data_IF_651626206360
#
_entry.id   IF_651626206360
#
_cell.length_a   1.000
_cell.length_b   1.000
_cell.length_c   1.000
_cell.angle_alpha   90.00
_cell.angle_beta   90.00
_cell.angle_gamma   90.00
#
_symmetry.space_group_name_H-M   'P 1'
#
loop_
_entity.id
_entity.type
_entity.pdbx_description
1 polymer ?
#
# COMPACT_ATOMS: atom_id res chain seq x y z
N UNK A 1 28.95 38.91 31.18
CA UNK A 1 30.42 39.67 31.68
C UNK A 1 30.65 40.52 32.32
N UNK A 2 30.42 41.46 31.89
CA UNK A 2 30.54 42.73 32.57
C UNK A 2 29.90 43.22 33.87
N UNK A 3 28.50 42.54 33.81
CA UNK A 3 27.61 43.23 35.68
C UNK A 3 28.13 42.36 36.44
N UNK A 4 28.72 40.84 36.11
CA UNK A 4 28.61 39.52 36.69
C UNK A 4 30.07 38.84 36.57
N UNK A 5 31.06 39.40 37.34
CA UNK A 5 32.65 38.87 36.92
C UNK A 5 32.58 37.92 37.69
N UNK A 6 32.12 37.05 38.52
CA UNK A 6 31.85 35.74 39.34
C UNK A 6 31.80 34.71 38.16
N UNK A 7 30.38 34.84 37.26
CA UNK A 7 30.72 33.97 36.01
C UNK A 7 31.26 34.06 35.10
N UNK A 8 32.48 34.21 35.18
CA UNK A 8 33.54 34.29 34.08
C UNK A 8 34.88 33.86 35.03
N UNK A 9 35.24 34.18 36.16
CA UNK A 9 36.25 33.93 36.91
C UNK A 9 35.97 33.04 37.69
N UNK A 10 35.30 32.29 38.59
CA UNK A 10 34.58 31.29 38.93
C UNK A 10 34.17 29.94 38.20
N UNK A 11 33.94 30.28 36.58
CA UNK A 11 33.13 28.89 36.12
C UNK A 11 34.69 28.31 35.07
N UNK A 12 34.47 27.28 34.37
CA UNK A 12 34.95 27.20 33.58
C UNK A 12 34.15 26.65 32.52
N UNK A 13 34.83 27.81 31.49
CA UNK A 13 33.88 27.57 29.84
C UNK A 13 33.99 26.37 29.32
N UNK A 14 33.12 26.02 28.56
CA UNK A 14 33.22 24.94 28.06
C UNK A 14 32.12 25.46 26.41
N UNK A 15 33.13 25.47 25.30
CA UNK A 15 32.71 25.43 24.08
C UNK A 15 31.84 24.65 23.48
N UNK A 16 30.99 24.78 23.23
CA UNK A 16 29.76 23.85 22.14
C UNK A 16 29.58 24.59 20.45
N UNK A 17 30.42 23.82 19.58
CA UNK A 17 29.98 24.40 18.48
C UNK A 17 28.80 23.68 17.41
N UNK A 18 28.74 24.07 16.28
CA UNK A 18 27.30 23.16 15.70
C UNK A 18 27.82 21.66 15.55
N UNK A 19 27.50 20.63 15.32
CA UNK A 19 27.51 19.35 14.80
C UNK A 19 28.73 19.40 14.00
N UNK A 20 29.81 18.64 13.74
CA UNK A 20 30.44 18.53 12.64
C UNK A 20 29.95 17.32 11.61
N UNK A 21 30.28 17.67 10.64
CA UNK A 21 29.70 16.01 9.73
C UNK A 21 29.78 14.59 10.16
N UNK A 22 30.80 14.63 10.99
CA UNK A 22 30.82 13.63 11.57
C UNK A 22 30.46 13.10 12.68
N UNK A 23 30.05 14.07 13.22
CA UNK A 23 28.68 13.77 14.51
C UNK A 23 27.64 13.60 13.63
N UNK A 24 27.27 14.07 12.85
CA UNK A 24 25.46 14.12 12.48
C UNK A 24 25.75 12.68 11.88
N UNK A 25 26.96 11.96 11.03
CA UNK A 25 26.52 10.56 10.91
C UNK A 25 26.78 9.48 11.50
N UNK A 26 27.17 9.70 12.65
CA UNK A 26 27.91 9.06 13.92
C UNK A 26 26.42 8.64 14.63
N UNK A 27 25.42 9.64 14.95
CA UNK A 27 23.91 9.79 15.24
C UNK A 27 23.13 9.14 14.30
N UNK A 28 23.26 9.68 13.07
CA UNK A 28 22.37 8.74 12.18
C UNK A 28 22.50 7.16 12.03
N UNK A 29 24.32 6.97 12.25
CA UNK A 29 24.18 5.61 11.83
C UNK A 29 23.91 4.48 13.34
N UNK A 30 23.96 5.55 14.51
CA UNK A 30 23.51 5.21 15.27
C UNK A 30 21.58 4.72 15.61
N UNK A 31 21.00 5.13 15.37
CA UNK A 31 19.88 5.21 14.82
C UNK A 31 19.07 4.49 14.08
N UNK A 32 19.60 4.42 12.50
CA UNK A 32 19.38 3.73 11.70
C UNK A 32 19.95 2.29 11.57
N UNK A 33 20.79 2.26 12.34
CA UNK A 33 21.48 0.92 12.34
C UNK A 33 20.25 -0.40 13.01
N UNK A 34 19.80 0.43 13.97
CA UNK A 34 18.42 -0.17 14.68
C UNK A 34 17.64 -0.54 14.22
N UNK A 35 17.30 -0.08 12.94
CA UNK A 35 15.82 0.24 12.07
C UNK A 35 16.04 -0.74 10.84
N UNK A 36 15.70 -2.15 11.35
CA UNK A 36 15.62 -3.59 10.52
C UNK A 36 14.58 -3.23 9.36
N UNK A 37 13.69 -2.17 9.47
CA UNK A 37 12.98 -1.92 7.72
C UNK A 37 13.38 -1.98 7.04
N UNK A 38 14.86 -0.94 6.75
CA UNK A 38 15.62 -0.75 5.77
C UNK A 38 16.69 -1.91 5.73
N UNK A 39 16.92 -2.24 4.03
CA UNK A 39 17.93 -3.12 4.02
C UNK A 39 19.21 -2.32 3.84
N UNK A 40 20.38 -3.12 4.53
CA UNK A 40 21.99 -2.74 5.09
C UNK A 40 22.33 -2.09 3.27
N UNK A 41 22.68 -2.32 2.34
CA UNK A 41 22.82 -1.72 1.84
C UNK A 41 22.65 -0.38 1.11
N UNK A 42 21.19 0.03 1.34
CA UNK A 42 21.13 1.64 1.34
C UNK A 42 21.12 2.35 2.44
N UNK A 43 21.68 1.54 4.16
CA UNK A 43 21.29 2.20 4.93
C UNK A 43 22.68 3.56 4.92
N UNK A 44 23.85 2.86 4.59
CA UNK A 44 25.26 3.99 4.55
C UNK A 44 24.70 5.29 3.98
N UNK A 45 24.21 5.03 2.23
CA UNK A 45 23.92 6.38 1.67
C UNK A 45 22.34 7.39 2.01
N UNK A 46 21.93 6.89 2.79
CA UNK A 46 20.40 6.97 3.91
C UNK A 46 21.34 8.05 5.03
N UNK A 47 22.44 7.30 5.96
CA UNK A 47 22.89 8.27 6.94
C UNK A 47 23.81 9.06 6.61
N UNK A 48 24.40 9.09 5.31
CA UNK A 48 25.06 10.17 4.26
C UNK A 48 24.32 11.12 4.19
N UNK A 49 23.21 11.28 3.28
CA UNK A 49 22.31 12.11 2.89
C UNK A 49 21.85 12.74 4.42
N UNK A 50 20.89 11.92 5.56
CA UNK A 50 20.56 12.51 6.74
C UNK A 50 22.17 14.14 6.57
N UNK A 51 22.88 13.62 7.08
CA UNK A 51 23.89 14.57 7.29
C UNK A 51 23.87 15.77 6.46
N UNK A 52 24.14 15.34 5.23
CA UNK A 52 24.21 16.40 3.83
C UNK A 52 22.47 17.22 4.44
N UNK A 53 21.41 16.86 4.26
CA UNK A 53 19.90 17.69 4.40
C UNK A 53 20.35 18.28 5.70
N UNK A 54 20.90 18.28 7.27
CA UNK A 54 21.00 18.97 7.96
C UNK A 54 21.74 20.69 8.02
N UNK A 55 23.49 19.60 6.85
CA UNK A 55 23.79 20.85 6.49
C UNK A 55 23.34 21.77 5.49
N UNK A 56 22.66 21.42 4.52
CA UNK A 56 22.28 22.23 3.98
C UNK A 56 21.04 23.24 4.12
N UNK A 57 20.47 22.35 5.61
CA UNK A 57 19.52 23.63 6.47
C UNK A 57 19.82 24.38 7.10
N UNK A 58 21.37 24.52 7.52
CA UNK A 58 21.72 25.42 8.14
C UNK A 58 22.32 26.57 7.33
N UNK A 59 23.24 26.09 6.36
CA UNK A 59 23.39 26.83 5.43
C UNK A 59 22.17 27.79 4.59
N UNK A 60 20.83 26.88 3.97
CA UNK A 60 19.95 28.00 4.32
C UNK A 60 19.21 29.11 5.62
N UNK A 61 19.24 28.49 6.35
CA UNK A 61 19.20 29.34 7.88
C UNK A 61 20.01 30.37 7.94
N UNK A 62 21.24 30.53 7.28
CA UNK A 62 22.14 31.69 7.47
C UNK A 62 21.93 32.40 6.42
N UNK A 63 21.47 32.49 5.22
CA UNK A 63 21.08 32.75 4.13
C UNK A 63 19.37 33.59 4.14
N UNK A 64 18.31 32.94 5.28
CA UNK A 64 17.41 33.97 5.58
C UNK A 64 18.01 34.80 6.35
N UNK A 65 18.84 34.47 7.55
CA UNK A 65 19.02 35.70 8.50
C UNK A 65 19.63 36.97 7.90
N UNK A 66 20.18 36.88 6.45
CA UNK A 66 21.04 37.74 5.65
C UNK A 66 19.72 38.62 5.13
N UNK A 67 19.05 37.52 4.28
CA UNK A 67 18.27 38.25 3.64
C UNK A 67 16.87 38.58 4.62
N UNK A 68 16.26 38.05 5.15
CA UNK A 68 14.61 38.33 5.84
C UNK A 68 14.85 39.24 7.19
N UNK A 69 16.25 39.27 7.58
CA UNK A 69 16.81 39.79 8.59
C UNK A 69 16.15 39.24 10.33
N UNK A 70 15.81 38.15 10.17
CA UNK A 70 15.19 36.64 10.95
C UNK A 70 15.73 35.92 11.19
N UNK A 71 16.25 35.40 12.46
CA UNK A 71 17.03 34.31 12.74
C UNK A 71 16.28 33.35 12.83
N UNK A 72 16.67 32.33 12.04
CA UNK A 72 16.64 30.81 12.24
C UNK A 72 18.04 30.04 12.64
N UNK A 73 17.39 28.77 12.99
CA UNK A 73 18.34 27.71 13.36
C UNK A 73 18.14 26.34 13.44
N UNK A 74 19.04 26.00 12.79
CA UNK A 74 19.06 24.15 12.34
C UNK A 74 20.01 23.65 14.05
N UNK A 75 19.06 23.26 15.03
CA UNK A 75 20.03 22.40 16.03
C UNK A 75 19.86 21.16 16.02
N UNK A 76 20.49 20.77 16.77
CA UNK A 76 20.71 19.75 17.13
C UNK A 76 19.33 18.26 17.77
N UNK A 77 18.89 19.59 18.02
CA UNK A 77 17.11 18.82 18.45
C UNK A 77 16.42 18.33 16.89
N UNK A 78 16.34 20.00 16.19
CA UNK A 78 15.74 19.50 14.82
C UNK A 78 16.13 17.91 14.04
N UNK A 79 17.32 17.47 14.22
CA UNK A 79 18.15 17.11 13.45
C UNK A 79 17.69 15.41 14.05
N UNK A 80 17.38 15.42 15.29
CA UNK A 80 17.34 14.22 16.20
C UNK A 80 15.56 14.21 15.64
N UNK A 81 14.79 15.15 15.68
CA UNK A 81 13.31 14.94 15.27
C UNK A 81 12.83 14.48 14.01
N UNK A 82 13.77 15.06 13.07
CA UNK A 82 13.97 14.55 11.62
C UNK A 82 14.23 13.21 11.56
N UNK A 83 15.28 13.21 12.85
CA UNK A 83 15.67 11.46 11.95
C UNK A 83 14.40 10.12 12.67
N UNK A 84 13.87 10.82 13.81
CA UNK A 84 12.65 9.96 14.33
C UNK A 84 11.35 10.26 13.37
N UNK A 85 11.26 11.65 12.97
CA UNK A 85 9.88 11.49 11.89
C UNK A 85 10.22 10.54 10.58
N UNK A 86 11.60 10.44 10.43
CA UNK A 86 11.63 9.92 8.94
C UNK A 86 11.38 8.35 9.29
N UNK A 87 12.16 7.72 10.40
CA UNK A 87 11.41 6.22 10.58
C UNK A 87 10.45 5.91 10.43
N UNK A 88 9.30 7.24 11.64
CA UNK A 88 8.26 6.85 11.63
C UNK A 88 7.23 6.92 10.45
N UNK A 89 7.61 7.77 9.52
CA UNK A 89 6.70 7.45 8.17
C UNK A 89 7.32 6.69 7.45
N UNK A 90 8.63 6.16 7.78
CA UNK A 90 8.95 5.47 6.47
C UNK A 90 8.26 3.67 6.79
N UNK A 91 7.88 3.54 8.28
CA UNK A 91 6.96 2.77 8.71
C UNK A 91 6.04 2.37 8.12
N UNK A 92 4.61 3.75 8.81
CA UNK A 92 3.36 4.11 8.18
C UNK A 92 3.43 3.81 6.73
N UNK A 93 4.34 4.01 5.78
CA UNK A 93 4.51 4.09 4.43
C UNK A 93 4.88 2.70 4.28
N UNK A 94 5.41 1.66 4.68
CA UNK A 94 5.95 0.63 4.54
C UNK A 94 4.31 -0.18 4.90
N UNK A 95 3.83 -0.22 5.97
CA UNK A 95 2.55 -0.51 6.58
C UNK A 95 1.46 -0.26 5.13
N UNK A 96 1.21 0.65 5.10
CA UNK A 96 0.37 0.94 4.25
C UNK A 96 0.29 0.29 2.92
N UNK A 97 1.71 0.57 2.34
CA UNK A 97 1.65 0.05 1.02
C UNK A 97 1.78 -2.16 1.34
N UNK A 98 2.08 -2.59 2.24
CA UNK A 98 1.47 -4.03 2.94
C UNK A 98 -0.13 -4.29 2.61
N UNK A 99 -0.85 -2.73 3.40
CA UNK A 99 -2.22 -3.54 3.56
C UNK A 99 -2.76 -3.16 1.76
N UNK A 100 -2.06 -2.72 0.82
CA UNK A 100 -2.49 -2.03 -0.34
C UNK A 100 -2.23 -3.72 -1.47
N UNK A 101 -1.07 -4.27 -1.15
CA UNK A 101 -0.57 -5.73 -1.57
C UNK A 101 -1.67 -6.44 -1.05
N UNK A 102 -1.78 -6.63 -0.14
CA UNK A 102 -2.95 -7.78 0.53
C UNK A 102 -4.28 -7.71 0.08
N UNK A 103 -4.48 -6.30 -0.13
CA UNK A 103 -6.20 -5.84 -0.84
C UNK A 103 -5.76 -6.26 -2.11
N UNK A 104 -5.31 -6.14 -3.04
CA UNK A 104 -4.55 -6.83 -4.29
C UNK A 104 -4.92 -7.98 -4.34
N UNK A 105 -4.36 -9.01 -3.89
CA UNK A 105 -4.36 -10.28 -3.41
C UNK A 105 -6.04 -10.95 -2.92
N UNK A 106 -6.45 -10.61 -2.45
CA UNK A 106 -7.42 -10.48 -2.45
C UNK A 106 -8.35 -10.35 -3.47
N UNK A 107 -8.12 -9.34 -4.45
CA UNK A 107 -9.32 -8.99 -5.30
C UNK A 107 -8.67 -9.52 -6.53
N UNK A 108 -7.40 -10.68 -6.58
CA UNK A 108 -7.13 -11.39 -7.49
C UNK A 108 -8.19 -12.63 -7.35
N UNK A 109 -7.71 -13.44 -5.67
CA UNK A 109 -8.63 -14.23 -5.91
C UNK A 109 -9.99 -14.32 -5.96
N UNK A 110 -10.64 -13.32 -5.72
CA UNK A 110 -11.86 -12.90 -5.82
C UNK A 110 -12.50 -13.04 -7.46
N UNK A 111 -11.32 -12.69 -8.13
CA UNK A 111 -11.68 -12.43 -9.57
C UNK A 111 -11.57 -13.93 -9.72
N UNK A 112 -10.76 -14.96 -9.37
CA UNK A 112 -10.66 -16.28 -9.64
C UNK A 112 -11.50 -16.98 -9.23
N UNK A 113 -11.99 -16.94 -8.08
CA UNK A 113 -13.23 -17.71 -7.66
C UNK A 113 -14.67 -17.16 -8.59
N UNK A 114 -14.49 -15.94 -9.04
CA UNK A 114 -15.93 -15.63 -9.98
C UNK A 114 -15.59 -16.18 -11.31
N UNK A 115 -14.43 -16.34 -11.53
CA UNK A 115 -14.11 -16.95 -13.13
C UNK A 115 -14.60 -18.59 -13.26
N UNK A 116 -14.43 -19.33 -12.07
CA UNK A 116 -14.40 -20.70 -12.13
C UNK A 116 -15.83 -20.80 -11.97
N UNK A 117 -17.26 -19.93 -10.96
CA UNK A 117 -18.24 -19.83 -10.91
C UNK A 117 -19.01 -19.66 -12.32
N UNK A 118 -18.52 -18.65 -12.77
CA UNK A 118 -18.71 -18.77 -14.42
C UNK A 118 -19.42 -19.87 -15.29
N UNK A 119 -17.84 -20.57 -14.94
CA UNK A 119 -18.05 -21.79 -15.89
C UNK A 119 -18.57 -23.07 -15.42
N UNK A 120 -19.17 -22.57 -13.82
CA UNK A 120 -19.63 -23.87 -13.78
C UNK A 120 -21.82 -23.15 -13.76
N UNK A 121 -21.62 -22.50 -14.03
CA UNK A 121 -23.34 -21.75 -14.31
C UNK A 121 -23.42 -21.94 -15.63
N UNK A 122 -22.49 -21.65 -16.30
CA UNK A 122 -22.28 -21.76 -18.35
C UNK A 122 -22.51 -23.78 -17.86
N UNK A 123 -21.73 -24.18 -17.64
CA UNK A 123 -22.41 -25.74 -17.36
C UNK A 123 -23.69 -26.41 -16.89
N UNK A 124 -24.31 -25.35 -15.59
CA UNK A 124 -26.17 -25.57 -15.81
C UNK A 124 -26.91 -25.58 -16.42
N UNK A 125 -26.70 -24.80 -16.95
CA UNK A 125 -27.68 -23.56 -18.32
C UNK A 125 -27.26 -24.31 -19.33
N UNK A 126 -26.31 -25.22 -19.51
CA UNK A 126 -26.27 -26.09 -20.63
C UNK A 126 -26.93 -27.20 -20.37
N UNK A 127 -27.03 -28.28 -19.55
CA UNK A 127 -27.66 -29.14 -18.90
C UNK A 127 -29.26 -29.02 -19.09
N UNK A 128 -29.37 -28.05 -18.59
CA UNK A 128 -31.12 -27.15 -18.21
C UNK A 128 -31.43 -27.14 -19.61
N UNK A 129 -30.91 -26.38 -20.79
CA UNK A 129 -31.35 -25.88 -22.07
C UNK A 129 -31.78 -27.32 -22.63
N UNK A 130 -30.96 -28.37 -22.74
CA UNK A 130 -30.47 -30.04 -22.99
C UNK A 130 -32.23 -30.44 -22.82
N UNK A 131 -32.25 -30.74 -21.00
CA UNK A 131 -33.27 -30.85 -20.86
C UNK A 131 -34.84 -30.30 -20.99
N UNK A 132 -34.81 -29.23 -21.62
CA UNK A 132 -35.91 -28.38 -21.67
C UNK A 132 -36.28 -28.88 -23.38
N UNK A 133 -35.40 -28.92 -24.01
CA UNK A 133 -35.51 -29.24 -25.73
C UNK A 133 -35.72 -30.85 -25.39
N UNK A 134 -35.63 -31.95 -24.50
CA UNK A 134 -36.23 -33.24 -24.01
C UNK A 134 -37.65 -33.51 -24.26
N UNK A 135 -37.97 -32.46 -23.40
CA UNK A 135 -39.66 -32.29 -22.59
C UNK A 135 -39.95 -31.51 -23.71
N UNK A 136 -39.79 -30.33 -24.41
CA UNK A 136 -40.51 -30.05 -25.96
C UNK A 136 -40.62 -31.07 -27.25
N UNK A 137 -39.69 -32.08 -27.66
CA UNK A 137 -39.62 -33.16 -28.21
C UNK A 137 -41.01 -33.97 -27.63
N UNK A 138 -40.85 -34.39 -26.44
CA UNK A 138 -41.85 -35.76 -25.83
C UNK A 138 -43.06 -34.72 -25.77
N UNK A 139 -43.21 -33.23 -25.62
CA UNK A 139 -44.82 -32.95 -26.09
C UNK A 139 -45.11 -32.96 -27.18
N UNK A 140 -44.27 -32.81 -28.56
CA UNK A 140 -44.73 -32.94 -30.13
C UNK A 140 -44.75 -34.09 -30.03
N UNK A 141 -44.17 -35.00 -29.67
CA UNK A 141 -44.39 -36.47 -29.82
C UNK A 141 -45.98 -37.14 -29.43
N UNK A 142 -45.95 -36.39 -27.98
CA UNK A 142 -47.34 -36.83 -27.19
C UNK A 142 -48.74 -36.24 -27.97
N UNK A 143 -48.48 -35.35 -28.68
CA UNK A 143 -49.31 -34.32 -29.35
C UNK A 143 -49.38 -35.18 -31.05
N UNK A 144 -49.00 -35.60 -31.26
CA UNK A 144 -48.90 -35.95 -32.70
C UNK A 144 -49.41 -37.58 -32.75
N UNK A 145 -48.95 -38.28 -31.50
CA UNK A 145 -49.56 -39.91 -31.15
C UNK A 145 -50.82 -39.58 -31.30
N UNK A 146 -51.48 -38.74 -29.62
CA UNK A 146 -52.51 -38.15 -29.96
C UNK A 146 -53.40 -38.01 -30.97
N UNK A 147 -53.10 -37.07 -31.76
CA UNK A 147 -54.09 -36.97 -33.40
C UNK A 147 -53.56 -37.92 -33.92
N UNK A 148 -53.24 -38.38 -34.07
CA UNK A 148 -52.62 -40.19 -34.73
C UNK A 148 -53.81 -41.26 -34.54
N UNK A 149 -54.08 -41.27 -33.09
CA UNK A 149 -55.08 -41.90 -32.06
C UNK A 149 -56.10 -41.59 -32.70
N UNK A 150 -56.65 -40.11 -32.55
CA UNK A 150 -57.95 -39.44 -32.82
C UNK A 150 -57.94 -39.68 -34.35
N UNK A 151 -57.15 -39.43 -35.38
CA UNK A 151 -57.52 -39.58 -36.70
C UNK A 151 -58.05 -40.86 -37.24
N UNK A 152 -57.13 -42.18 -36.42
CA UNK A 152 -57.43 -43.78 -36.60
C UNK A 152 -58.90 -43.97 -36.36
N UNK A 153 -58.92 -43.57 -34.95
CA UNK A 153 -60.87 -43.70 -34.39
C UNK A 153 -62.13 -43.21 -35.21
N UNK A 154 -61.72 -42.19 -35.54
CA UNK A 154 -62.36 -41.67 -36.77
C UNK A 154 -62.64 -42.35 -37.88
N UNK A 155 -61.30 -42.98 -38.62
CA UNK A 155 -61.54 -43.89 -39.41
C UNK A 155 -62.35 -45.19 -39.74
N UNK A 156 -61.83 -45.60 -38.40
CA UNK A 156 -62.80 -47.10 -38.02
C UNK A 156 -64.01 -46.91 -38.07
N UNK A 157 -64.59 -45.55 -37.57
CA UNK A 157 -65.80 -45.20 -37.47
C UNK A 157 -66.57 -44.61 -38.92
N UNK A 158 -65.60 -44.66 -39.93
CA UNK A 158 -66.50 -44.14 -41.43
C UNK A 158 -66.58 -45.86 -42.22
N UNK A 159 -65.54 -46.65 -42.19
CA UNK A 159 -65.68 -48.05 -42.18
C UNK A 159 -66.90 -48.73 -42.23
N UNK A 160 -67.55 -48.23 -41.24
CA UNK A 160 -68.80 -48.80 -40.85
C UNK A 160 -70.55 -48.63 -41.32
#
# INVERSE_FOLDING_TARGET
ARNFPALINNTTIDYFDRWPQQALYAVAEHFISRFQLISDEYKNNIIEHMGMVHESANFYCDIYVEKMRRSAYATPKNYLDFIHTFTQLYKQKKDDLSKQAERLNVGIIRIDEASILIEEMDKKLGKQRKELGKYELDAIFGIHLSYFYFIKYYLEKIEY
#
